data_IF_760666631869
#
_entry.id   IF_760666631869
#
_cell.length_a   1.000
_cell.length_b   1.000
_cell.length_c   1.000
_cell.angle_alpha   90.00
_cell.angle_beta   90.00
_cell.angle_gamma   90.00
#
_symmetry.space_group_name_H-M   'P 1'
#
loop_
_entity.id
_entity.type
_entity.pdbx_description
1 polymer ?
#
# COMPACT_ATOMS: atom_id res chain seq x y z
N UNK A 1 -13.00 15.10 4.49
CA UNK A 1 -11.82 14.87 4.26
C UNK A 1 -10.62 16.10 4.93
N UNK A 2 -9.25 15.36 4.90
CA UNK A 2 -8.53 16.72 5.65
C UNK A 2 -8.29 18.04 5.47
N UNK A 3 -8.14 19.36 6.40
CA UNK A 3 -8.00 20.54 5.79
C UNK A 3 -6.82 20.79 5.19
N UNK A 4 -5.08 20.32 5.22
CA UNK A 4 -4.35 19.80 4.16
C UNK A 4 -4.44 18.96 3.34
N UNK A 5 -4.78 19.02 1.94
CA UNK A 5 -5.01 18.89 0.96
C UNK A 5 -3.91 17.70 -0.12
N UNK A 6 -4.36 16.74 -0.23
CA UNK A 6 -3.20 15.94 -1.49
C UNK A 6 -3.65 16.10 -2.54
N UNK A 7 -2.90 16.52 -3.65
CA UNK A 7 -3.16 16.89 -4.91
C UNK A 7 -2.96 15.56 -5.52
N UNK A 8 -3.21 15.48 -6.71
CA UNK A 8 -3.05 14.80 -8.21
C UNK A 8 -2.73 16.01 -9.26
N UNK A 9 -1.54 15.93 -9.79
CA UNK A 9 -1.67 17.03 -10.71
C UNK A 9 -0.59 16.46 -12.14
N UNK A 10 -0.65 17.31 -13.43
CA UNK A 10 0.22 16.83 -14.53
C UNK A 10 0.52 17.54 -15.22
N UNK A 11 1.35 17.87 -16.01
CA UNK A 11 2.45 18.62 -16.68
C UNK A 11 1.89 18.23 -18.09
N UNK A 12 1.51 19.50 -18.68
CA UNK A 12 1.45 20.07 -20.14
C UNK A 12 2.90 20.92 -20.30
N UNK A 13 2.48 21.10 -21.73
CA UNK A 13 3.59 21.99 -22.51
C UNK A 13 2.36 23.45 -22.71
N UNK A 14 2.46 24.00 -23.40
CA UNK A 14 1.79 25.34 -24.05
C UNK A 14 0.62 24.99 -24.93
N UNK A 15 0.52 24.22 -25.67
CA UNK A 15 -0.37 23.14 -26.53
C UNK A 15 -1.59 22.86 -25.57
N UNK A 16 -1.17 22.20 -24.14
CA UNK A 16 -1.74 21.57 -23.26
C UNK A 16 -1.25 19.96 -23.55
N UNK A 17 0.09 19.90 -24.24
CA UNK A 17 0.14 18.50 -24.81
C UNK A 17 0.92 17.84 -23.55
N UNK A 18 0.46 16.70 -22.81
CA UNK A 18 1.61 15.89 -21.43
C UNK A 18 2.74 15.87 -22.05
N UNK A 19 3.19 16.53 -21.16
CA UNK A 19 4.81 16.86 -20.90
C UNK A 19 5.43 15.97 -19.97
N UNK A 20 6.53 15.01 -20.06
CA UNK A 20 7.24 14.38 -18.86
C UNK A 20 8.00 15.42 -18.10
N UNK A 21 8.29 15.59 -17.40
CA UNK A 21 9.53 16.42 -16.11
C UNK A 21 9.65 15.45 -15.00
N UNK A 22 10.81 15.54 -14.68
CA UNK A 22 11.63 14.83 -13.99
C UNK A 22 11.24 15.49 -12.55
N UNK A 23 10.84 15.09 -11.52
CA UNK A 23 10.99 16.26 -9.95
C UNK A 23 11.81 15.62 -8.85
N UNK A 24 12.31 16.25 -7.85
CA UNK A 24 13.46 15.72 -7.08
C UNK A 24 14.45 14.58 -7.20
N UNK A 25 15.07 14.64 -8.47
CA UNK A 25 15.78 13.20 -9.11
C UNK A 25 14.96 11.60 -9.02
N UNK A 26 13.53 11.86 -9.03
CA UNK A 26 12.66 10.95 -9.66
C UNK A 26 12.79 10.84 -11.77
N UNK A 27 12.73 9.94 -12.11
CA UNK A 27 12.49 9.88 -13.54
C UNK A 27 11.45 10.77 -13.75
N UNK A 28 11.61 11.19 -14.89
CA UNK A 28 10.42 11.95 -15.65
C UNK A 28 9.32 11.34 -16.36
N UNK A 29 8.12 11.99 -15.67
CA UNK A 29 6.74 11.55 -16.10
C UNK A 29 5.82 12.16 -16.31
N UNK A 30 4.71 12.80 -16.88
CA UNK A 30 3.69 13.67 -16.82
C UNK A 30 2.88 13.85 -15.14
N UNK A 31 2.49 12.55 -14.75
CA UNK A 31 1.62 12.67 -13.60
C UNK A 31 2.38 12.36 -12.50
N UNK A 32 1.76 13.00 -11.11
CA UNK A 32 2.25 13.37 -9.93
C UNK A 32 1.32 12.80 -8.83
N UNK A 33 1.62 12.89 -7.87
CA UNK A 33 0.78 12.84 -6.67
C UNK A 33 1.76 13.78 -5.95
N UNK A 34 1.10 14.55 -4.98
CA UNK A 34 1.54 15.48 -3.50
C UNK A 34 0.77 14.73 -2.57
N UNK A 35 1.04 13.94 -1.51
CA UNK A 35 0.33 13.59 -0.51
C UNK A 35 1.12 14.68 0.56
N UNK A 36 0.04 15.12 1.31
CA UNK A 36 0.05 15.94 2.51
C UNK A 36 -0.44 15.01 3.92
N UNK A 37 0.33 14.89 4.11
CA UNK A 37 0.53 13.63 5.67
C UNK A 37 -0.11 14.52 6.85
N UNK A 38 -1.18 14.62 7.15
CA UNK A 38 -2.26 15.51 7.97
C UNK A 38 -2.32 14.79 9.42
N UNK A 39 -2.81 13.49 8.96
CA UNK A 39 -3.46 12.69 10.16
C UNK A 39 -1.31 11.71 10.60
N UNK A 40 -1.13 11.64 9.45
CA UNK A 40 0.69 11.40 10.29
C UNK A 40 1.07 11.89 10.60
N UNK A 41 1.13 12.43 11.99
CA UNK A 41 2.08 12.95 12.57
C UNK A 41 3.47 12.99 12.90
N UNK A 42 4.11 11.81 12.30
CA UNK A 42 5.11 11.08 12.19
C UNK A 42 5.93 11.65 10.93
N UNK A 43 4.96 12.18 9.71
CA UNK A 43 5.48 12.50 8.63
C UNK A 43 5.72 11.13 7.27
N UNK A 44 5.69 10.12 8.05
CA UNK A 44 6.63 9.49 7.17
C UNK A 44 6.11 7.44 7.17
N UNK A 45 4.89 7.48 7.13
CA UNK A 45 4.73 6.18 7.18
C UNK A 45 4.05 5.58 6.07
N UNK A 46 3.73 6.68 5.14
CA UNK A 46 3.82 5.55 3.82
C UNK A 46 5.13 5.40 2.98
N UNK A 47 5.88 6.67 3.55
CA UNK A 47 7.54 6.42 2.47
C UNK A 47 8.11 5.57 3.28
N UNK A 48 7.55 5.16 4.68
CA UNK A 48 8.28 3.94 5.21
C UNK A 48 7.64 2.50 4.44
N UNK A 49 7.28 2.36 4.37
CA UNK A 49 6.01 1.01 3.57
C UNK A 49 6.63 1.01 2.32
N UNK A 50 6.47 2.23 1.32
CA UNK A 50 6.95 1.81 0.30
C UNK A 50 8.49 1.73 0.04
N UNK A 51 9.57 2.17 0.99
CA UNK A 51 10.54 2.07 1.31
C UNK A 51 11.15 0.13 1.47
N UNK A 52 10.38 -0.09 2.61
CA UNK A 52 10.32 -1.75 2.65
C UNK A 52 10.16 -2.38 1.61
N UNK A 53 8.99 -2.11 0.85
CA UNK A 53 8.11 -3.18 -0.01
C UNK A 53 9.20 -3.25 -1.55
N UNK A 54 9.73 -1.80 -1.35
CA UNK A 54 10.78 -2.05 -2.31
C UNK A 54 12.30 -2.79 -2.33
N UNK A 55 12.38 -2.48 -1.12
CA UNK A 55 13.63 -3.16 -0.45
C UNK A 55 13.29 -4.78 -0.75
N UNK A 56 11.93 -5.37 -0.64
CA UNK A 56 12.37 -6.61 -0.63
C UNK A 56 11.92 -7.15 -1.99
N UNK A 57 11.91 -6.07 -3.38
CA UNK A 57 12.24 -6.56 -4.17
C UNK A 57 10.85 -6.25 -5.60
N UNK A 58 10.05 -5.21 -4.87
CA UNK A 58 8.55 -5.23 -5.68
C UNK A 58 8.31 -3.68 -6.09
N UNK A 59 8.22 -3.53 -7.23
CA UNK A 59 8.02 -2.02 -7.51
C UNK A 59 6.93 -1.37 -6.30
N UNK A 60 7.32 -0.01 -5.98
CA UNK A 60 6.03 0.77 -4.88
C UNK A 60 6.98 2.10 -5.76
N UNK A 61 5.60 3.02 -5.18
CA UNK A 61 5.26 4.25 -5.72
C UNK A 61 7.33 5.20 -5.15
N UNK A 62 7.66 5.18 -6.03
CA UNK A 62 8.98 6.09 -5.45
C UNK A 62 8.55 7.56 -5.27
N UNK A 63 9.22 8.43 -3.83
CA UNK A 63 8.89 8.91 -3.36
C UNK A 63 10.05 9.91 -2.68
N UNK A 64 9.54 11.26 -2.19
CA UNK A 64 10.28 12.32 -1.51
C UNK A 64 9.89 12.79 -0.93
N UNK A 65 10.34 13.26 -0.03
CA UNK A 65 9.91 14.43 1.10
C UNK A 65 10.07 15.70 0.55
N UNK A 66 9.05 16.51 0.57
CA UNK A 66 9.73 18.10 -0.27
C UNK A 66 8.58 19.31 0.84
N UNK A 67 9.00 20.75 1.13
CA UNK A 67 8.33 21.64 1.26
C UNK A 67 7.48 21.89 0.05
N UNK A 68 5.94 22.57 0.12
CA UNK A 68 5.33 22.76 -0.79
C UNK A 68 4.26 24.73 -0.70
N UNK A 69 4.80 25.13 -1.84
CA UNK A 69 4.14 26.45 -1.69
C UNK A 69 3.52 26.29 -3.18
N UNK A 70 2.43 27.36 -2.59
CA UNK A 70 1.37 27.30 -3.86
C UNK A 70 1.32 29.01 -4.17
N UNK A 71 1.16 29.59 -4.87
CA UNK A 71 1.61 31.03 -5.21
C UNK A 71 1.71 31.91 -3.90
N UNK A 72 3.59 31.79 -3.68
CA UNK A 72 3.78 32.25 -2.92
C UNK A 72 3.34 31.56 -1.23
N UNK A 73 2.68 30.78 -0.97
CA UNK A 73 1.81 30.86 0.45
C UNK A 73 2.40 28.94 0.12
N UNK A 74 3.30 29.05 1.64
CA UNK A 74 3.83 27.96 2.32
C UNK A 74 2.10 26.84 2.63
N UNK A 75 2.38 25.80 2.07
CA UNK A 75 1.51 24.94 2.22
C UNK A 75 1.94 23.69 3.25
N UNK A 76 3.14 23.68 3.78
CA UNK A 76 3.89 22.72 4.59
C UNK A 76 4.46 21.70 4.14
N UNK A 77 5.02 20.49 4.40
CA UNK A 77 5.57 19.93 4.21
C UNK A 77 4.58 18.13 3.46
N UNK A 78 5.47 17.79 2.47
CA UNK A 78 4.57 17.18 1.32
C UNK A 78 5.63 15.74 1.14
N UNK A 79 4.33 14.96 0.45
CA UNK A 79 5.44 13.85 0.16
C UNK A 79 5.18 13.95 -1.66
N UNK A 80 6.06 14.14 -2.57
CA UNK A 80 5.88 13.47 -3.69
C UNK A 80 5.80 12.28 -4.24
N UNK A 81 5.22 12.20 -4.62
CA UNK A 81 5.33 10.61 -5.22
C UNK A 81 4.76 10.44 -6.61
N UNK A 82 5.37 9.03 -7.20
CA UNK A 82 4.95 8.66 -8.00
C UNK A 82 3.81 8.28 -8.43
N UNK A 83 2.01 8.43 -9.23
CA UNK A 83 1.29 7.96 -9.40
C UNK A 83 1.13 7.15 -9.73
N UNK A 84 0.75 5.64 -9.78
CA UNK A 84 0.75 4.26 -9.88
C UNK A 84 0.29 4.46 -11.60
N UNK A 85 1.56 4.46 -12.50
CA UNK A 85 1.30 4.26 -13.84
C UNK A 85 1.92 2.79 -14.63
N UNK A 86 1.30 2.25 -15.79
CA UNK A 86 1.72 1.28 -16.07
C UNK A 86 2.70 2.09 -17.43
N UNK A 87 4.17 2.03 -17.03
CA UNK A 87 5.44 2.60 -17.76
C UNK A 87 6.70 2.15 -17.59
N UNK A 88 7.51 2.11 -18.56
CA UNK A 88 8.59 1.44 -18.85
C UNK A 88 9.59 2.08 -17.70
N UNK A 89 9.37 3.19 -16.69
CA UNK A 89 9.91 4.14 -15.83
C UNK A 89 9.52 3.72 -14.73
N UNK A 90 8.07 3.34 -14.66
CA UNK A 90 7.63 2.98 -13.01
C UNK A 90 7.34 1.41 -12.99
N UNK A 91 5.81 1.35 -13.60
CA UNK A 91 5.71 -0.38 -13.36
C UNK A 91 5.36 -1.20 -14.68
N UNK A 92 6.83 -1.63 -14.84
CA UNK A 92 7.04 -2.64 -16.48
C UNK A 92 5.72 -3.52 -16.87
N UNK A 93 4.48 -3.01 -16.82
CA UNK A 93 4.35 -4.88 -17.40
C UNK A 93 3.91 -5.19 -18.29
N UNK A 94 4.89 -4.44 -19.36
CA UNK A 94 4.53 -4.87 -20.75
C UNK A 94 2.88 -4.96 -21.42
N UNK A 95 2.81 -6.30 -22.02
CA UNK A 95 1.64 -6.94 -21.96
C UNK A 95 0.24 -7.21 -21.23
N UNK A 96 0.70 -6.77 -20.03
CA UNK A 96 -0.09 -7.01 -18.65
C UNK A 96 -1.16 -6.03 -18.53
N UNK A 97 -2.29 -6.44 -17.63
CA UNK A 97 -2.96 -5.66 -16.60
C UNK A 97 -2.81 -5.53 -15.28
N UNK A 98 -3.44 -4.41 -15.02
CA UNK A 98 -3.30 -3.30 -13.78
C UNK A 98 -4.64 -3.46 -13.37
N UNK A 99 -5.12 -4.09 -12.50
CA UNK A 99 -6.45 -4.47 -11.82
C UNK A 99 -6.07 -3.39 -10.38
N UNK A 100 -7.65 -2.86 -9.93
CA UNK A 100 -7.35 -1.98 -8.65
C UNK A 100 -9.06 -3.03 -7.74
N UNK A 101 -8.80 -3.71 -6.43
CA UNK A 101 -9.64 -3.81 -5.63
C UNK A 101 -9.92 -2.53 -4.70
N UNK A 102 -11.35 -1.92 -4.87
CA UNK A 102 -11.55 -0.79 -4.32
C UNK A 102 -13.15 -0.56 -4.09
N UNK A 103 -13.27 0.89 -3.83
CA UNK A 103 -14.97 1.14 -4.06
C UNK A 103 -14.95 1.54 -5.12
N UNK A 104 -16.77 0.94 -5.72
CA UNK A 104 -17.45 1.22 -7.12
C UNK A 104 -16.77 2.55 -7.56
N UNK A 105 -16.56 2.51 -8.93
CA UNK A 105 -16.75 3.61 -9.43
C UNK A 105 -17.65 3.36 -10.75
N UNK A 106 -17.68 4.02 -11.83
CA UNK A 106 -18.68 3.96 -12.68
C UNK A 106 -18.01 2.69 -13.83
N UNK A 107 -17.15 2.04 -13.49
CA UNK A 107 -16.29 1.21 -14.61
C UNK A 107 -15.49 0.35 -13.86
N UNK A 108 -16.12 -0.92 -13.37
CA UNK A 108 -15.92 -1.54 -12.49
C UNK A 108 -16.73 -3.19 -13.01
N UNK A 109 -15.89 -4.38 -12.53
CA UNK A 109 -16.97 -5.35 -12.25
C UNK A 109 -17.10 -6.02 -10.88
N UNK A 110 -17.07 -7.27 -10.87
CA UNK A 110 -17.96 -7.47 -9.39
C UNK A 110 -17.35 -9.03 -9.38
N UNK A 111 -16.77 -9.09 -8.25
CA UNK A 111 -16.77 -10.91 -8.26
C UNK A 111 -17.66 -11.90 -8.52
N UNK A 112 -17.63 -13.39 -8.82
CA UNK A 112 -18.67 -13.88 -8.48
C UNK A 112 -18.71 -14.36 -7.15
N UNK A 113 -17.70 -14.56 -6.23
CA UNK A 113 -18.03 -15.09 -4.86
C UNK A 113 -17.59 -14.05 -3.78
N UNK A 114 -19.00 -14.27 -2.90
CA UNK A 114 -19.20 -12.52 -1.75
C UNK A 114 -18.24 -13.12 -0.61
N UNK A 115 -17.88 -11.85 -0.30
CA UNK A 115 -16.96 -11.96 1.21
C UNK A 115 -18.14 -12.46 2.46
N UNK A 116 -17.29 -12.17 3.74
CA UNK A 116 -18.18 -13.00 4.79
C UNK A 116 -19.72 -11.99 5.05
N UNK A 117 -19.80 -10.71 4.64
CA UNK A 117 -19.98 -9.69 5.01
C UNK A 117 -21.74 -9.41 3.51
N UNK A 118 -21.55 -10.55 3.05
CA UNK A 118 -22.54 -11.10 1.94
C UNK A 118 -22.15 -9.80 0.55
N UNK A 119 -21.56 -8.84 0.53
CA UNK A 119 -21.26 -7.82 -0.66
C UNK A 119 -20.07 -8.63 -1.35
N UNK A 120 -20.16 -8.64 -2.94
CA UNK A 120 -18.97 -9.03 -4.15
C UNK A 120 -18.09 -7.67 -3.85
N UNK A 121 -16.71 -8.31 -3.92
CA UNK A 121 -15.50 -7.12 -4.35
C UNK A 121 -15.62 -6.57 -5.30
N UNK A 122 -15.12 -5.62 -5.34
CA UNK A 122 -15.46 -4.93 -6.55
C UNK A 122 -14.14 -4.35 -7.60
N UNK A 123 -14.19 -4.38 -8.55
CA UNK A 123 -12.74 -4.38 -9.42
C UNK A 123 -12.59 -3.78 -10.69
N UNK A 124 -11.54 -2.35 -10.37
CA UNK A 124 -11.41 -1.75 -11.40
C UNK A 124 -10.29 -1.97 -12.50
N UNK A 125 -10.16 -2.28 -13.89
CA UNK A 125 -9.42 -2.05 -14.68
C UNK A 125 -8.34 -0.67 -14.79
N UNK A 126 -7.34 -0.52 -14.39
CA UNK A 126 -6.51 0.67 -14.32
C UNK A 126 -5.89 0.66 -15.63
N UNK A 127 -5.56 -0.15 -15.96
CA UNK A 127 -4.30 -0.58 -17.37
C UNK A 127 -4.93 -1.72 -18.08
N UNK A 128 -4.84 -1.48 -19.34
CA UNK A 128 -5.43 0.19 -19.73
C UNK A 128 -6.14 0.10 -19.84
N UNK A 129 -5.76 1.53 -20.42
CA UNK A 129 -6.88 2.54 -19.74
C UNK A 129 -8.69 1.95 -19.96
N UNK A 130 -9.94 1.49 -19.49
CA UNK A 130 -10.73 1.29 -19.55
C UNK A 130 -11.52 1.76 -20.96
N UNK A 131 -11.13 2.81 -21.25
CA UNK A 131 -11.86 3.29 -22.77
C UNK A 131 -11.16 2.57 -23.69
N UNK A 132 -9.87 1.99 -23.73
CA UNK A 132 -9.28 1.73 -24.81
C UNK A 132 -9.01 0.40 -25.07
N UNK A 133 -10.05 -0.69 -24.16
CA UNK A 133 -10.27 -1.64 -24.44
C UNK A 133 -11.22 -2.11 -24.52
N UNK A 134 -11.30 -3.31 -25.58
CA UNK A 134 -12.37 -4.11 -26.59
C UNK A 134 -13.06 -5.02 -25.80
N UNK A 135 -14.47 -5.35 -25.75
CA UNK A 135 -15.35 -5.77 -25.28
C UNK A 135 -14.69 -7.39 -24.77
N UNK A 136 -13.78 -7.80 -26.03
CA UNK A 136 -13.48 -9.10 -25.86
C UNK A 136 -12.23 -9.19 -24.51
N UNK A 137 -11.52 -8.10 -24.66
CA UNK A 137 -10.29 -8.22 -23.53
C UNK A 137 -10.84 -7.94 -22.29
N UNK A 138 -11.79 -7.19 -21.82
CA UNK A 138 -12.74 -6.91 -21.19
C UNK A 138 -13.47 -8.59 -20.24
N UNK A 139 -13.95 -9.15 -21.08
CA UNK A 139 -14.40 -10.05 -20.62
C UNK A 139 -13.05 -11.63 -20.14
N UNK A 140 -11.67 -11.45 -21.14
CA UNK A 140 -10.65 -12.14 -20.90
C UNK A 140 -10.28 -11.91 -19.55
N UNK A 141 -10.48 -10.81 -19.12
CA UNK A 141 -9.46 -10.19 -17.90
C UNK A 141 -10.80 -10.77 -16.65
N UNK A 142 -11.73 -10.64 -16.21
CA UNK A 142 -12.89 -11.09 -15.36
C UNK A 142 -12.94 -12.16 -15.65
N UNK A 143 -12.73 -13.18 -16.72
CA UNK A 143 -13.18 -14.37 -16.65
C UNK A 143 -11.66 -14.82 -15.86
N UNK A 144 -10.45 -14.55 -16.18
CA UNK A 144 -9.45 -14.67 -15.10
C UNK A 144 -9.12 -14.82 -13.93
N UNK A 145 -9.71 -13.56 -13.55
CA UNK A 145 -10.22 -12.91 -11.61
C UNK A 145 -11.28 -14.03 -11.15
N UNK A 146 -12.29 -14.12 -12.00
CA UNK A 146 -13.16 -15.51 -11.69
C UNK A 146 -12.55 -16.62 -11.46
N UNK A 147 -11.91 -17.52 -12.77
CA UNK A 147 -11.02 -18.31 -12.60
C UNK A 147 -10.34 -18.55 -11.16
N UNK A 148 -9.73 -17.49 -11.03
CA UNK A 148 -8.80 -17.49 -9.49
C UNK A 148 -9.46 -17.43 -8.41
N UNK A 149 -10.84 -16.80 -8.23
CA UNK A 149 -11.63 -16.82 -7.29
C UNK A 149 -12.04 -18.05 -7.00
N UNK A 150 -12.68 -19.24 -8.22
CA UNK A 150 -13.59 -20.25 -8.20
C UNK A 150 -12.29 -21.01 -8.02
N UNK A 151 -11.02 -21.26 -8.36
CA UNK A 151 -10.03 -22.47 -8.45
C UNK A 151 -9.76 -22.24 -6.96
N UNK A 152 -9.51 -21.16 -6.03
CA UNK A 152 -9.41 -20.85 -4.54
C UNK A 152 -10.14 -21.00 -3.89
N UNK A 153 -11.66 -20.66 -4.34
CA UNK A 153 -12.80 -21.34 -3.30
C UNK A 153 -12.90 -23.25 -2.60
N UNK A 154 -12.39 -23.37 -4.33
CA UNK A 154 -12.57 -24.75 -4.48
C UNK A 154 -11.15 -25.42 -3.56
N UNK A 155 -10.37 -24.92 -3.56
CA UNK A 155 -9.01 -25.46 -3.41
C UNK A 155 -8.92 -25.71 -2.04
N UNK A 156 -8.57 -27.30 -1.30
CA UNK A 156 -8.28 -27.57 -0.55
C UNK A 156 -6.60 -27.36 0.49
N UNK A 157 -6.24 -27.72 1.70
CA UNK A 157 -5.42 -27.11 2.88
C UNK A 157 -3.98 -27.58 1.74
N UNK A 158 -3.91 -28.56 0.31
CA UNK A 158 -3.07 -29.09 0.20
C UNK A 158 -2.92 -28.98 -1.49
N UNK A 159 -4.11 -28.04 -2.28
CA UNK A 159 -3.91 -27.98 -3.45
C UNK A 159 -2.66 -26.97 -3.75
N UNK A 160 -1.91 -27.50 -4.60
CA UNK A 160 -0.86 -27.08 -5.25
C UNK A 160 -0.99 -25.88 -6.82
N UNK A 161 -2.26 -26.78 -7.34
CA UNK A 161 -2.77 -26.10 -8.82
C UNK A 161 -3.01 -24.22 -8.57
N UNK A 162 -3.41 -24.22 -7.38
CA UNK A 162 -3.55 -22.54 -7.34
C UNK A 162 -2.27 -21.97 -7.61
N UNK A 163 -1.01 -22.37 -7.63
CA UNK A 163 0.48 -21.35 -8.02
C UNK A 163 0.64 -21.88 -9.19
N UNK A 164 -0.18 -22.59 -9.77
CA UNK A 164 -0.08 -22.09 -11.49
C UNK A 164 -0.50 -20.90 -11.84
N UNK A 165 -2.06 -20.47 -11.17
CA UNK A 165 -2.47 -19.14 -11.55
C UNK A 165 -2.21 -17.92 -10.66
N UNK A 166 -1.35 -18.23 -9.54
CA UNK A 166 -0.68 -17.05 -8.78
C UNK A 166 0.98 -16.65 -9.28
N UNK A 167 1.21 -15.57 -8.75
CA UNK A 167 2.90 -15.36 -8.30
C UNK A 167 2.96 -15.64 -6.76
N UNK A 168 3.43 -16.91 -5.92
CA UNK A 168 3.07 -17.02 -4.68
C UNK A 168 4.16 -16.41 -4.17
N UNK A 169 5.20 -15.73 -4.74
CA UNK A 169 6.13 -14.92 -3.46
C UNK A 169 5.54 -13.26 -3.59
N UNK A 170 4.85 -12.58 -5.13
CA UNK A 170 3.70 -11.56 -4.62
C UNK A 170 2.83 -11.57 -3.59
N UNK A 171 2.31 -12.77 -3.52
CA UNK A 171 1.34 -12.69 -2.75
C UNK A 171 1.95 -12.92 -1.19
N UNK A 172 2.58 -13.72 -0.89
CA UNK A 172 3.63 -13.39 0.65
C UNK A 172 4.08 -12.23 0.99
N UNK A 173 4.37 -11.88 -0.29
CA UNK A 173 5.40 -10.43 0.27
C UNK A 173 4.16 -9.28 0.16
N UNK A 174 3.16 -9.41 -0.11
CA UNK A 174 2.35 -8.58 -0.08
C UNK A 174 1.59 -8.50 1.11
N UNK A 175 1.15 -9.88 1.25
CA UNK A 175 0.21 -10.34 3.03
C UNK A 175 2.00 -9.76 4.13
N UNK A 176 2.89 -9.80 3.72
CA UNK A 176 3.85 -9.86 4.57
C UNK A 176 4.13 -8.02 5.26
N UNK A 177 3.95 -7.59 4.14
CA UNK A 177 3.91 -6.00 3.99
C UNK A 177 2.73 -5.38 4.87
N UNK A 178 1.72 -5.81 4.70
CA UNK A 178 0.44 -4.83 4.84
C UNK A 178 -0.08 -5.55 6.32
N UNK A 179 0.78 -7.40 6.27
CA UNK A 179 0.62 -7.22 8.21
C UNK A 179 1.54 -6.92 8.99
N UNK A 180 2.72 -6.71 8.54
CA UNK A 180 3.77 -5.40 9.31
C UNK A 180 3.82 -4.58 9.58
N UNK A 181 2.95 -3.51 8.20
CA UNK A 181 2.91 -2.21 8.99
C UNK A 181 1.13 -2.33 9.10
N UNK A 182 0.25 -3.35 9.48
CA UNK A 182 -1.02 -3.19 9.44
C UNK A 182 -1.38 -2.16 9.25
N UNK A 183 -1.85 -2.34 7.67
CA UNK A 183 -2.78 -1.09 6.88
C UNK A 183 -4.15 -1.72 7.17
N UNK A 184 -4.77 -0.72 8.24
CA UNK A 184 -6.22 -1.77 7.80
C UNK A 184 -7.33 -1.12 6.77
N UNK A 185 -6.80 -0.64 5.90
CA UNK A 185 -7.29 -0.06 4.49
C UNK A 185 -7.09 -1.39 3.70
N UNK A 186 -6.08 -2.56 3.89
CA UNK A 186 -5.69 -3.77 3.14
C UNK A 186 -6.45 -4.75 2.81
N UNK A 187 -6.19 -5.38 1.81
CA UNK A 187 -7.04 -6.18 1.30
C UNK A 187 -8.53 -6.08 0.62
N UNK A 188 -9.04 -4.49 0.64
CA UNK A 188 -10.36 -4.06 0.51
C UNK A 188 -10.33 -2.67 -0.41
N UNK A 189 -9.42 -2.33 0.09
CA UNK A 189 -9.24 -0.63 -0.37
C UNK A 189 -8.09 -0.51 -1.15
N UNK A 190 -7.78 0.19 -2.16
CA UNK A 190 -6.23 0.55 -3.03
C UNK A 190 -5.37 -0.58 -2.82
N UNK A 191 -5.95 -1.96 -3.29
CA UNK A 191 -5.64 -3.24 -3.24
C UNK A 191 -5.20 -3.59 -4.75
N UNK A 192 -3.95 -3.37 -5.42
CA UNK A 192 -3.45 -3.39 -6.96
C UNK A 192 -3.10 -5.05 -6.90
N UNK A 193 -3.25 -5.21 -8.38
CA UNK A 193 -2.84 -6.62 -8.46
C UNK A 193 -3.04 -6.65 -9.91
N UNK A 194 -2.14 -7.32 -10.44
CA UNK A 194 -1.42 -7.35 -11.82
C UNK A 194 -1.97 -9.16 -12.34
N UNK A 195 -2.38 -8.86 -13.79
CA UNK A 195 -2.34 -10.12 -14.74
C UNK A 195 -1.07 -10.18 -15.35
N UNK A 196 -0.17 -10.39 -15.60
CA UNK A 196 1.01 -10.60 -16.02
C UNK A 196 0.97 -11.60 -17.42
N UNK A 197 1.93 -11.15 -18.45
CA UNK A 197 1.85 -11.49 -19.90
C UNK A 197 1.81 -13.37 -19.46
N UNK A 198 2.44 -13.76 -18.64
CA UNK A 198 2.81 -15.48 -18.42
C UNK A 198 1.05 -15.84 -17.60
N UNK A 199 0.00 -14.95 -17.77
CA UNK A 199 -0.89 -15.01 -17.18
C UNK A 199 -0.98 -15.65 -16.02
N UNK A 200 -0.14 -14.97 -14.92
CA UNK A 200 -0.14 -15.29 -13.25
C UNK A 200 -0.22 -14.17 -13.11
N UNK A 201 -1.37 -14.19 -12.03
CA UNK A 201 -1.75 -13.35 -10.67
C UNK A 201 -0.38 -12.90 -10.03
N UNK A 202 -0.61 -11.36 -10.06
CA UNK A 202 0.66 -11.14 -9.55
C UNK A 202 0.23 -9.77 -8.39
N UNK A 203 0.56 -9.91 -6.98
CA UNK A 203 0.09 -8.46 -5.81
C UNK A 203 1.05 -7.84 -5.98
N UNK A 204 0.18 -6.50 -6.01
CA UNK A 204 0.85 -4.72 -5.63
C UNK A 204 1.00 -4.29 -6.98
N UNK A 205 1.47 -2.73 -7.37
CA UNK A 205 1.95 -1.98 -6.41
C UNK A 205 1.37 -2.30 -4.69
N UNK A 206 1.82 -1.55 -3.64
CA UNK A 206 1.24 -1.00 -2.36
C UNK A 206 0.80 0.00 -3.09
N UNK A 207 -0.58 1.01 -2.19
CA UNK A 207 -0.47 2.02 -2.21
C UNK A 207 -1.72 2.46 -1.30
N UNK A 208 -1.31 3.80 -0.38
CA UNK A 208 -1.71 4.19 0.73
C UNK A 208 -2.15 3.85 2.42
N UNK A 209 -0.79 4.05 2.64
CA UNK A 209 -0.63 3.32 4.22
C UNK A 209 -0.42 4.23 4.70
N UNK A 210 -0.89 5.16 4.43
CA UNK A 210 -1.28 6.35 5.70
C UNK A 210 -1.67 6.11 7.27
N UNK A 211 -2.69 4.94 6.85
CA UNK A 211 -3.63 4.67 7.84
C UNK A 211 -2.86 3.23 8.87
N UNK A 212 -1.45 2.88 8.63
CA UNK A 212 -0.51 1.77 8.90
C UNK A 212 0.23 2.28 10.57
N UNK A 213 0.78 1.36 10.89
CA UNK A 213 1.61 1.42 11.95
C UNK A 213 1.07 2.18 13.18
N UNK A 214 -0.04 1.50 13.83
CA UNK A 214 -0.81 1.91 14.69
C UNK A 214 -1.17 3.54 14.78
N UNK A 215 -1.90 3.85 13.94
CA UNK A 215 -1.81 5.33 13.70
C UNK A 215 -3.54 5.45 14.05
N UNK A 216 -4.68 4.31 13.81
CA UNK A 216 -6.08 4.72 14.19
C UNK A 216 -6.17 4.11 15.13
N UNK A 217 -7.58 4.79 15.74
CA UNK A 217 -8.35 4.43 17.24
C UNK A 217 -9.52 3.08 16.89
N UNK A 218 -9.69 3.29 15.22
CA UNK A 218 -10.58 2.17 15.11
C UNK A 218 -10.12 1.31 14.61
N UNK A 219 -10.90 0.00 14.16
CA UNK A 219 -10.65 -1.05 13.54
C UNK A 219 -9.38 -2.23 13.88
N UNK A 220 -8.78 -1.78 15.65
CA UNK A 220 -7.98 -1.92 16.23
C UNK A 220 -6.41 -2.09 15.57
N UNK A 221 -6.51 -0.77 14.87
CA UNK A 221 -5.06 -0.39 14.10
C UNK A 221 -4.81 -0.01 15.47
N UNK A 222 -4.30 0.59 16.49
CA UNK A 222 -3.46 1.09 17.43
C UNK A 222 -2.81 -0.19 17.60
N UNK A 223 -3.14 -1.64 17.89
CA UNK A 223 -2.70 -2.68 18.47
C UNK A 223 -1.73 -3.37 17.94
N UNK A 224 -0.49 -3.62 18.26
CA UNK A 224 0.67 -4.31 17.93
C UNK A 224 0.19 -5.41 17.37
N UNK A 225 -0.76 -6.12 17.47
CA UNK A 225 -1.12 -7.52 17.85
C UNK A 225 -2.48 -7.66 16.68
N UNK A 226 -2.63 -9.18 16.66
CA UNK A 226 -4.30 -9.22 15.22
C UNK A 226 -3.92 -9.67 14.18
N UNK A 227 -4.14 -10.00 13.01
CA UNK A 227 -4.08 -9.65 11.67
C UNK A 227 -5.15 -8.47 10.68
N UNK A 228 -5.09 -8.21 10.28
CA UNK A 228 -6.13 -7.58 9.21
C UNK A 228 -6.49 -8.17 8.15
N UNK A 229 -6.45 -9.36 7.75
CA UNK A 229 -6.85 -10.18 6.34
C UNK A 229 -7.80 -10.93 6.99
N UNK A 230 -7.99 -11.27 8.22
CA UNK A 230 -9.05 -11.89 8.79
C UNK A 230 -9.75 -10.82 9.77
N UNK A 231 -9.79 -9.77 10.18
CA UNK A 231 -10.39 -9.01 10.89
C UNK A 231 -11.78 -8.35 10.95
N UNK A 232 -11.90 -7.95 9.01
CA UNK A 232 -13.05 -7.59 8.49
C UNK A 232 -14.01 -8.17 8.08
N UNK A 233 -14.99 -8.53 7.26
CA UNK A 233 -15.95 -9.13 6.79
C UNK A 233 -16.26 -8.56 5.16
N UNK A 234 -15.68 -7.30 5.30
CA UNK A 234 -15.36 -6.64 3.37
C UNK A 234 -14.23 -7.55 2.85
N UNK A 235 -13.30 -8.22 3.71
CA UNK A 235 -11.95 -8.52 3.02
C UNK A 235 -12.48 -9.98 2.21
N UNK A 236 -11.98 -9.85 0.87
CA UNK A 236 -11.86 -11.00 -0.01
C UNK A 236 -11.77 -12.37 0.71
N UNK A 237 -12.06 -13.37 0.71
CA UNK A 237 -12.05 -15.01 1.05
C UNK A 237 -10.26 -15.06 0.93
N UNK A 238 -10.26 -14.97 -0.08
CA UNK A 238 -8.40 -14.81 -0.74
C UNK A 238 -7.41 -15.46 0.13
N UNK A 239 -7.08 -14.38 1.48
CA UNK A 239 -6.30 -14.49 2.38
C UNK A 239 -6.27 -15.40 3.68
N UNK A 240 -7.37 -15.61 3.76
CA UNK A 240 -7.91 -16.76 4.49
C UNK A 240 -7.71 -17.66 3.93
N UNK A 241 -8.12 -18.43 2.77
CA UNK A 241 -7.90 -19.56 1.90
C UNK A 241 -6.43 -20.13 2.00
N UNK A 242 -5.55 -19.11 1.68
CA UNK A 242 -4.66 -19.17 1.11
C UNK A 242 -3.42 -19.36 2.58
N UNK A 243 -3.71 -18.71 3.52
CA UNK A 243 -3.36 -19.03 4.98
C UNK A 243 -3.82 -20.66 5.37
N UNK A 244 -5.00 -21.30 5.02
CA UNK A 244 -5.00 -22.32 5.38
C UNK A 244 -4.20 -23.08 4.55
N UNK A 245 -3.84 -23.18 3.40
CA UNK A 245 -3.37 -23.30 2.50
C UNK A 245 -1.38 -24.29 3.04
N UNK A 246 -1.33 -25.39 3.01
CA UNK A 246 0.25 -25.49 3.87
C UNK A 246 1.31 -25.06 3.22
N UNK A 247 1.41 -25.19 1.76
CA UNK A 247 2.32 -24.78 1.19
C UNK A 247 3.10 -23.22 0.73
N UNK A 248 1.38 -22.51 0.79
CA UNK A 248 1.28 -20.95 1.14
C UNK A 248 1.89 -20.96 2.33
N UNK A 249 1.26 -21.13 3.46
CA UNK A 249 1.82 -21.41 4.75
C UNK A 249 3.73 -21.05 5.38
N UNK A 250 3.99 -22.19 4.61
CA UNK A 250 5.84 -22.85 4.59
C UNK A 250 6.40 -21.85 3.96
N UNK A 251 5.66 -21.09 2.62
CA UNK A 251 6.47 -20.47 2.35
C UNK A 251 6.59 -19.07 2.60
N UNK A 252 5.26 -18.47 3.44
CA UNK A 252 5.15 -17.42 4.27
C UNK A 252 6.01 -16.84 5.92
N UNK A 253 5.78 -18.75 5.93
CA UNK A 253 7.13 -18.56 7.20
C UNK A 253 8.76 -18.63 6.64
N UNK A 254 8.74 -19.06 5.74
CA UNK A 254 10.19 -19.26 5.58
C UNK A 254 10.73 -17.75 5.05
N UNK A 255 9.85 -17.16 4.29
CA UNK A 255 9.96 -15.63 3.21
C UNK A 255 10.12 -14.76 4.81
N UNK A 256 9.15 -14.47 5.84
CA UNK A 256 8.92 -13.74 7.13
C UNK A 256 10.37 -13.94 7.95
N UNK A 257 10.79 -15.41 8.24
CA UNK A 257 12.52 -15.29 8.63
C UNK A 257 13.49 -14.69 7.68
N UNK A 258 13.71 -14.88 6.45
CA UNK A 258 13.98 -14.38 5.55
C UNK A 258 14.05 -12.57 5.88
N UNK A 259 13.07 -12.37 5.80
CA UNK A 259 13.18 -10.96 5.88
C UNK A 259 13.48 -9.68 7.36
N UNK A 260 13.16 -11.03 8.22
CA UNK A 260 13.62 -10.68 9.78
C UNK A 260 14.86 -10.53 9.87
N UNK A 261 15.47 -11.25 9.26
CA UNK A 261 16.94 -11.21 9.28
C UNK A 261 17.46 -10.08 8.37
N UNK A 262 16.67 -9.75 7.61
CA UNK A 262 17.80 -8.28 6.43
C UNK A 262 16.87 -7.51 6.60
N UNK A 263 15.64 -7.12 5.76
CA UNK A 263 15.26 -6.05 5.39
C UNK A 263 14.27 -5.60 6.57
N UNK A 264 13.39 -6.56 7.33
CA UNK A 264 12.67 -6.16 8.10
C UNK A 264 13.34 -6.27 9.68
N UNK A 265 14.55 -6.35 9.67
CA UNK A 265 14.80 -6.83 11.01
C UNK A 265 14.90 -5.01 11.66
N UNK A 266 14.74 -5.20 12.99
CA UNK A 266 14.66 -4.27 13.78
C UNK A 266 15.49 -2.95 13.72
N UNK A 267 17.23 -3.50 13.48
CA UNK A 267 17.95 -2.49 12.96
C UNK A 267 17.79 -1.98 11.97
N UNK A 268 17.37 -2.93 10.60
CA UNK A 268 16.98 -1.92 9.44
C UNK A 268 16.71 -0.97 9.20
N UNK A 269 15.04 -1.32 9.91
CA UNK A 269 13.78 -0.59 10.35
C UNK A 269 14.04 0.89 10.71
N UNK A 270 14.55 0.62 11.86
CA UNK A 270 15.01 1.63 12.86
C UNK A 270 15.72 2.69 12.51
N UNK A 271 16.62 2.27 11.78
CA UNK A 271 17.92 3.16 10.92
C UNK A 271 17.37 3.74 9.77
N UNK A 272 16.13 3.04 9.24
CA UNK A 272 15.48 3.82 8.04
C UNK A 272 14.42 4.80 8.56
N UNK A 273 13.79 4.43 9.89
CA UNK A 273 12.97 5.80 10.63
C UNK A 273 13.82 7.03 10.96
N UNK A 274 15.18 7.03 12.00
CA UNK A 274 15.71 7.61 11.91
C UNK A 274 16.56 8.79 10.62
N UNK A 275 16.71 7.92 9.50
CA UNK A 275 17.30 8.77 8.50
C UNK A 275 16.11 9.61 8.33
N UNK A 276 15.01 9.21 7.96
CA UNK A 276 13.74 10.15 7.83
C UNK A 276 13.57 10.92 8.72
N UNK A 277 13.72 10.99 9.79
CA UNK A 277 13.53 11.85 11.28
C UNK A 277 14.85 13.02 11.15
N UNK A 278 16.24 12.82 10.62
CA UNK A 278 17.19 13.26 10.30
C UNK A 278 16.36 14.43 9.40
N UNK A 279 16.07 13.75 8.07
CA UNK A 279 15.74 14.23 6.95
C UNK A 279 14.16 15.52 6.50
N UNK A 280 13.77 15.64 8.00
CA UNK A 280 12.53 15.53 8.37
C UNK A 280 12.84 16.80 9.70
N UNK A 281 13.86 16.74 9.81
CA UNK A 281 14.30 18.17 11.03
C UNK A 281 14.11 19.57 11.10
N UNK A 282 14.03 19.98 10.32
CA UNK A 282 13.65 21.43 9.70
C UNK A 282 12.58 21.74 8.96
N UNK A 283 12.04 20.68 8.22
CA UNK A 283 10.79 20.66 7.48
C UNK A 283 9.76 20.30 8.28
N UNK A 284 9.66 19.46 9.51
CA UNK A 284 8.67 19.45 10.48
C UNK A 284 8.23 20.45 11.34
N UNK A 285 9.38 21.08 11.47
CA UNK A 285 8.96 22.32 12.13
C UNK A 285 7.88 23.15 11.75
N UNK A 286 8.56 23.97 10.38
CA UNK A 286 7.82 24.33 9.12
C UNK A 286 6.50 24.17 9.26
N UNK A 287 6.62 22.58 9.11
CA UNK A 287 4.75 21.88 9.33
C UNK A 287 4.09 21.74 10.44
N UNK A 288 4.81 22.15 11.49
CA UNK A 288 3.50 22.04 12.57
C UNK A 288 3.38 23.56 12.82
N UNK A 289 4.29 24.84 12.57
CA UNK A 289 3.63 25.84 12.55
C UNK A 289 2.92 26.38 11.65
N UNK A 290 2.90 25.11 10.51
CA UNK A 290 1.87 25.69 9.57
C UNK A 290 0.31 25.34 10.50
N UNK A 291 0.63 24.10 10.38
CA UNK A 291 -0.79 22.95 10.96
C UNK A 291 -0.54 22.43 12.58
N UNK A 292 -0.72 23.24 13.41
CA UNK A 292 -1.00 23.32 14.60
C UNK A 292 -1.66 21.95 14.83
N UNK A 293 -0.91 20.49 14.66
CA UNK A 293 -1.53 19.39 14.78
C UNK A 293 -0.94 18.42 16.03
N UNK A 294 -0.07 19.07 16.59
CA UNK A 294 0.72 17.77 18.21
C UNK A 294 -0.19 18.69 19.05
N UNK A 295 -0.04 17.74 20.26
CA UNK A 295 -0.97 18.03 21.03
C UNK A 295 -2.66 17.86 21.12
N UNK A 296 -2.93 18.06 19.46
CA UNK A 296 -4.62 17.98 19.39
C UNK A 296 -5.00 16.74 19.52
N UNK A 297 -6.25 16.31 19.78
CA UNK A 297 -6.70 15.15 20.33
C UNK A 297 -7.71 14.89 19.36
N UNK A 298 -8.31 16.42 18.61
CA UNK A 298 -9.32 16.15 17.34
C UNK A 298 -9.09 15.69 16.25
N UNK A 299 -7.73 15.24 15.74
CA UNK A 299 -6.96 14.68 14.61
C UNK A 299 -7.62 13.64 14.65
N UNK A 300 -8.43 13.10 13.80
CA UNK A 300 -9.05 11.94 13.09
C UNK A 300 -8.25 11.05 12.20
N UNK A 301 -7.46 10.20 12.63
CA UNK A 301 -8.02 8.88 12.93
C UNK A 301 -6.66 8.40 14.19
N UNK A 302 -6.40 9.48 14.79
CA UNK A 302 -5.26 9.09 15.67
C UNK A 302 -5.66 8.27 16.95
N UNK A 303 -4.80 7.61 16.87
CA UNK A 303 -4.46 6.82 18.63
C UNK A 303 -4.01 7.34 19.41
N UNK A 304 -2.65 7.52 19.15
CA UNK A 304 -1.56 8.16 19.95
C UNK A 304 -1.08 10.00 19.52
N UNK A 305 -1.30 10.29 20.27
CA UNK A 305 -1.49 11.83 20.42
C UNK A 305 0.35 12.74 21.34
N UNK A 306 1.29 12.64 20.48
CA UNK A 306 2.43 13.02 20.83
C UNK A 306 2.29 14.70 20.88
N UNK A 307 2.92 15.21 22.32
CA UNK A 307 2.93 16.42 21.90
C UNK A 307 3.94 17.15 21.34
N UNK A 308 5.05 16.46 20.76
CA UNK A 308 6.21 16.83 20.02
C UNK A 308 6.05 15.86 18.65
N UNK A 309 7.22 16.20 17.54
CA UNK A 309 7.60 15.07 16.64
C UNK A 309 8.15 13.98 17.29
N UNK A 310 9.20 14.30 18.05
CA UNK A 310 9.53 13.56 18.66
C UNK A 310 8.67 12.24 19.36
N UNK A 311 7.81 12.75 20.02
CA UNK A 311 6.85 11.78 20.78
C UNK A 311 6.35 10.81 19.85
N UNK A 312 5.55 10.91 18.25
CA UNK A 312 5.09 10.49 17.31
C UNK A 312 6.31 9.81 16.92
N UNK A 313 7.57 9.92 16.68
CA UNK A 313 8.31 9.20 15.85
C UNK A 313 9.00 8.04 17.11
N UNK A 314 9.08 8.21 18.03
CA UNK A 314 9.12 7.62 19.21
C UNK A 314 7.82 6.20 19.80
N UNK A 315 6.82 6.63 19.29
CA UNK A 315 5.70 5.71 19.04
C UNK A 315 5.52 5.14 18.16
N UNK A 316 6.00 5.25 17.18
CA UNK A 316 5.90 4.68 15.37
C UNK A 316 7.07 3.51 15.94
N UNK A 317 8.76 3.89 16.46
CA UNK A 317 9.57 3.01 16.34
C UNK A 317 9.37 1.89 17.76
N UNK A 318 8.58 2.36 18.96
CA UNK A 318 8.07 1.31 19.59
C UNK A 318 6.78 0.42 19.04
N UNK A 319 6.13 1.31 17.89
CA UNK A 319 4.98 0.05 18.31
C UNK A 319 5.46 -0.63 16.54
N UNK A 320 6.25 -0.89 15.74
CA UNK A 320 7.15 -1.22 15.27
C UNK A 320 7.50 -2.58 15.63
N UNK A 321 8.46 -2.05 16.53
CA UNK A 321 8.83 -3.50 17.28
C UNK A 321 8.43 -4.48 18.27
N UNK A 322 7.06 -3.71 18.34
CA UNK A 322 5.77 -4.56 19.35
C UNK A 322 5.29 -5.81 18.23
N UNK A 323 4.68 -4.70 17.01
CA UNK A 323 4.34 -5.55 15.91
C UNK A 323 5.43 -6.73 15.45
N UNK A 324 6.22 -6.48 14.41
CA UNK A 324 7.90 -7.77 14.78
C UNK A 324 7.60 -8.65 16.02
N UNK A 325 8.09 -8.29 16.57
CA UNK A 325 7.97 -9.19 18.07
C UNK A 325 6.41 -10.07 18.02
N UNK A 326 4.99 -9.54 17.72
CA UNK A 326 4.45 -10.40 17.79
C UNK A 326 4.38 -11.25 16.30
N UNK A 327 4.18 -10.79 15.26
CA UNK A 327 4.43 -11.63 13.97
C UNK A 327 5.54 -13.25 14.35
N UNK A 328 6.47 -12.60 14.82
CA UNK A 328 7.59 -13.23 15.30
C UNK A 328 7.38 -14.61 15.80
N UNK A 329 5.65 -14.30 16.46
CA UNK A 329 5.18 -15.61 17.45
C UNK A 329 4.02 -16.73 16.33
N UNK A 330 3.81 -15.39 15.68
CA UNK A 330 2.71 -15.97 14.75
C UNK A 330 3.24 -16.77 13.41
N UNK A 331 4.30 -16.35 13.02
CA UNK A 331 4.74 -17.07 12.06
C UNK A 331 6.08 -17.79 12.15
N UNK A 332 5.68 -18.22 13.21
CA UNK A 332 6.91 -19.64 13.98
C UNK A 332 6.36 -20.74 13.39
N UNK A 333 7.39 -21.73 12.63
CA UNK A 333 7.10 -22.93 12.14
C UNK A 333 6.29 -23.85 13.87
#
# INVERSE_FOLDING_TARGET
SFKKKSFSFLFVDENNTLKKVGLLGLPAHEHWILYGPYADKSLMRNMLAYRLFKKMGHYAPRAKFCELSINGFYQGLYVLCEKIRVDSSRLDLKNGYLIKLDRPTNKFFQSNISNRKASKPVFEIVHPNNSALGFSERVQIQSFVHLFEESLFLSDENCLDIFEIIDMTSFVDFLIINEFCKNIDAYRLSTYFQISEEKKLKMGPIWDFNFSFGLTDYLNGYKSSGFVYSSMEEIPFWWEKLNQNKFFNSALTKRWKQLRSSILSDEVVMEMVEKFDRELEIAQENNFDKWSLLGQKEVWPNYYIGDTHQDEVTYLQRWISERAKWLDKQWKN
#
